data_IF_577995975277
#
_entry.id   IF_577995975277
#
_cell.length_a   1.000
_cell.length_b   1.000
_cell.length_c   1.000
_cell.angle_alpha   90.00
_cell.angle_beta   90.00
_cell.angle_gamma   90.00
#
_symmetry.space_group_name_H-M   'P 1'
#
loop_
_entity.id
_entity.type
_entity.pdbx_description
1 polymer ?
#
# COMPACT_ATOMS: atom_id res chain seq x y z
N UNK A 1 24.51 13.72 14.43
CA UNK A 1 25.31 13.93 12.53
C UNK A 1 25.53 12.46 12.13
N UNK A 2 25.25 12.38 10.52
CA UNK A 2 25.53 11.31 10.45
C UNK A 2 26.16 11.39 9.24
N UNK A 3 27.32 11.15 8.49
CA UNK A 3 27.60 11.82 6.83
C UNK A 3 27.99 10.04 6.47
N UNK A 4 27.76 10.20 5.20
CA UNK A 4 27.10 8.92 4.57
C UNK A 4 28.08 9.26 3.05
N UNK A 5 29.12 8.32 2.96
CA UNK A 5 30.78 9.04 1.62
C UNK A 5 30.59 8.07 0.75
N UNK A 6 30.47 8.59 -0.57
CA UNK A 6 31.04 7.67 -1.66
C UNK A 6 30.06 6.83 -1.94
N UNK A 7 28.45 7.03 -1.98
CA UNK A 7 27.62 6.44 -2.24
C UNK A 7 27.05 6.44 -3.75
N UNK A 8 25.82 6.01 -4.39
CA UNK A 8 25.69 6.09 -5.44
C UNK A 8 24.34 6.89 -5.14
N UNK A 9 23.61 8.57 -4.96
CA UNK A 9 22.71 9.02 -4.43
C UNK A 9 21.65 9.22 -5.84
N UNK A 10 20.26 8.52 -5.41
CA UNK A 10 19.67 8.29 -6.35
C UNK A 10 18.09 9.08 -5.56
N UNK A 11 17.84 10.05 -6.12
CA UNK A 11 16.50 10.53 -6.03
C UNK A 11 15.50 10.96 -6.79
N UNK A 12 14.58 9.88 -6.97
CA UNK A 12 13.54 9.92 -8.61
C UNK A 12 12.76 11.18 -8.16
N UNK A 13 12.24 11.69 -7.38
CA UNK A 13 11.45 13.32 -6.94
C UNK A 13 12.38 14.14 -7.99
N UNK A 14 13.48 14.46 -8.06
CA UNK A 14 14.40 15.56 -8.46
C UNK A 14 15.12 14.87 -9.66
N UNK A 15 15.12 13.61 -9.76
CA UNK A 15 15.25 13.10 -10.69
C UNK A 15 16.98 12.60 -10.86
N UNK A 16 17.79 13.00 -9.50
CA UNK A 16 19.03 12.78 -9.24
C UNK A 16 19.48 11.35 -9.41
N UNK A 17 20.88 11.39 -9.96
CA UNK A 17 21.44 10.33 -10.03
C UNK A 17 22.92 10.30 -9.78
N UNK A 18 23.72 10.08 -8.86
CA UNK A 18 24.92 10.58 -8.76
C UNK A 18 25.82 10.21 -7.75
N UNK A 19 26.78 10.08 -7.94
CA UNK A 19 28.23 9.84 -6.84
C UNK A 19 28.17 11.02 -5.97
N UNK A 20 28.38 10.76 -4.54
CA UNK A 20 28.37 11.93 -3.61
C UNK A 20 28.27 11.65 -2.45
N UNK A 21 28.38 12.54 -1.39
CA UNK A 21 27.97 12.41 -0.28
C UNK A 21 26.86 13.25 0.67
N UNK A 22 26.19 12.50 1.65
CA UNK A 22 25.38 12.96 2.09
C UNK A 22 25.17 13.11 3.87
N UNK A 23 25.24 14.24 3.88
CA UNK A 23 25.28 14.68 5.35
C UNK A 23 23.78 14.89 5.83
N UNK A 24 23.74 14.37 7.15
CA UNK A 24 22.40 14.50 7.65
C UNK A 24 23.15 14.90 9.18
N UNK A 25 21.91 15.77 9.58
CA UNK A 25 21.64 16.97 10.78
C UNK A 25 20.41 16.98 11.29
N UNK A 26 20.47 16.96 12.42
CA UNK A 26 18.83 17.08 13.07
C UNK A 26 17.45 16.01 12.20
N UNK A 27 17.91 15.35 12.22
CA UNK A 27 16.91 14.14 11.40
C UNK A 27 16.70 14.57 10.02
N UNK A 28 17.72 15.61 9.30
CA UNK A 28 17.06 16.29 7.76
C UNK A 28 18.53 15.85 7.09
N UNK A 29 18.41 15.97 6.01
CA UNK A 29 19.16 15.63 5.01
C UNK A 29 19.84 17.33 4.95
N UNK A 30 21.18 18.12 5.64
CA UNK A 30 21.68 19.34 5.35
C UNK A 30 22.43 19.58 4.10
N UNK A 31 23.24 18.68 3.66
CA UNK A 31 23.82 18.85 2.39
C UNK A 31 24.40 17.81 1.53
N UNK A 32 24.14 17.84 0.69
CA UNK A 32 24.48 17.06 -0.41
C UNK A 32 25.54 17.45 -1.74
N UNK A 33 26.82 16.84 -1.36
CA UNK A 33 28.26 17.25 -2.47
C UNK A 33 28.83 16.01 -3.09
N UNK A 34 29.46 16.66 -4.10
CA UNK A 34 30.58 15.94 -4.56
C UNK A 34 31.45 14.70 -4.01
N UNK A 35 31.76 13.86 -3.92
CA UNK A 35 32.64 12.94 -3.05
C UNK A 35 33.86 13.36 -2.45
N UNK A 36 34.08 13.70 -1.10
CA UNK A 36 35.06 14.59 -0.46
C UNK A 36 35.14 16.03 -0.32
N UNK A 37 34.23 16.66 -0.37
CA UNK A 37 33.87 17.97 -0.38
C UNK A 37 33.44 18.41 1.25
N UNK A 38 32.58 17.15 1.99
CA UNK A 38 31.96 17.72 2.99
C UNK A 38 33.02 16.79 3.85
N UNK A 39 33.73 17.79 4.57
CA UNK A 39 35.05 17.44 5.51
C UNK A 39 33.70 16.99 7.09
N UNK A 40 34.85 15.73 7.59
CA UNK A 40 33.98 15.16 8.93
C UNK A 40 34.22 16.19 10.28
N UNK A 41 33.08 16.73 10.56
CA UNK A 41 32.90 17.46 11.66
C UNK A 41 32.51 16.96 12.89
N UNK A 42 32.80 15.54 13.33
CA UNK A 42 32.43 14.66 14.54
C UNK A 42 31.18 14.26 13.99
N UNK A 43 30.23 12.86 14.37
CA UNK A 43 29.62 12.21 13.92
C UNK A 43 29.58 10.70 13.96
N UNK A 44 28.70 10.45 13.44
CA UNK A 44 28.84 9.03 12.67
C UNK A 44 29.17 9.03 11.21
N UNK A 45 30.18 8.24 10.84
CA UNK A 45 31.10 8.54 9.32
C UNK A 45 30.25 6.98 8.49
N UNK A 46 29.69 6.92 7.38
CA UNK A 46 28.83 5.54 6.81
C UNK A 46 29.97 5.63 5.78
N UNK A 47 30.69 4.68 5.05
CA UNK A 47 31.16 4.82 3.75
C UNK A 47 30.33 3.66 2.82
N UNK A 48 29.84 4.65 1.87
CA UNK A 48 28.38 3.73 1.05
C UNK A 48 29.46 3.28 -0.62
N UNK A 49 30.54 3.31 -0.18
CA UNK A 49 31.18 2.72 -1.34
C UNK A 49 30.76 1.47 -2.31
N UNK A 50 30.14 1.63 -3.52
CA UNK A 50 29.57 0.31 -4.13
C UNK A 50 28.07 0.11 -3.93
N UNK A 51 27.72 1.35 -3.17
CA UNK A 51 26.37 1.07 -2.44
C UNK A 51 25.61 2.52 -2.98
N UNK A 52 24.49 1.70 -3.04
CA UNK A 52 22.97 2.71 -3.44
C UNK A 52 22.72 3.89 -1.99
N UNK A 53 22.45 4.78 -2.28
CA UNK A 53 21.75 5.69 -1.20
C UNK A 53 20.80 6.49 -1.53
N UNK A 54 19.55 6.06 -1.43
CA UNK A 54 18.16 6.24 -1.41
C UNK A 54 17.04 7.06 -0.27
N UNK A 55 16.08 7.34 -0.86
CA UNK A 55 14.77 7.51 0.08
C UNK A 55 14.69 5.74 0.67
N UNK A 56 14.19 5.98 1.63
CA UNK A 56 13.71 4.91 2.19
C UNK A 56 12.19 4.29 1.48
N UNK A 57 12.22 2.73 1.22
CA UNK A 57 10.87 2.30 0.64
C UNK A 57 9.69 2.92 1.27
N UNK A 58 8.86 2.75 0.69
CA UNK A 58 7.41 2.85 1.28
C UNK A 58 6.64 1.64 0.76
N UNK A 59 5.71 0.93 1.40
CA UNK A 59 4.83 -0.17 1.55
C UNK A 59 3.27 0.50 1.76
N UNK A 60 2.52 0.32 0.55
CA UNK A 60 1.04 1.37 0.79
C UNK A 60 0.16 0.06 1.24
N UNK A 61 0.49 -1.11 1.09
CA UNK A 61 -0.13 -2.25 1.43
C UNK A 61 0.03 -3.49 2.40
N UNK A 62 0.38 -3.77 3.46
CA UNK A 62 0.96 -4.99 4.31
C UNK A 62 -0.44 -4.90 5.07
N UNK A 63 0.10 -6.75 5.98
CA UNK A 63 -0.72 -7.34 7.00
C UNK A 63 0.38 -7.62 8.23
N UNK A 64 0.34 -7.16 8.74
CA UNK A 64 0.72 -7.46 10.30
C UNK A 64 0.08 -8.07 10.92
N UNK A 65 -1.55 -8.35 10.77
CA UNK A 65 -1.97 -8.94 11.12
C UNK A 65 -2.40 -9.03 13.13
N UNK A 66 -2.34 -7.82 13.33
CA UNK A 66 -2.30 -6.99 15.18
C UNK A 66 -3.46 -5.52 14.97
N UNK A 67 -4.30 -6.22 15.65
CA UNK A 67 -4.65 -6.72 16.65
C UNK A 67 -5.21 -8.11 16.54
N UNK A 68 -4.97 -9.23 17.09
CA UNK A 68 -5.71 -10.10 17.05
C UNK A 68 -5.62 -11.54 16.45
N UNK A 69 -4.64 -11.78 15.27
CA UNK A 69 -3.75 -12.56 14.43
C UNK A 69 -2.29 -12.48 15.08
N UNK A 70 -2.17 -12.20 15.50
CA UNK A 70 -0.74 -12.30 16.02
C UNK A 70 0.36 -13.51 15.96
N UNK A 71 -0.30 -14.36 16.04
CA UNK A 71 0.32 -16.01 15.84
C UNK A 71 0.63 -16.10 13.94
N UNK A 72 0.54 -15.28 13.73
CA UNK A 72 0.71 -15.16 12.07
C UNK A 72 2.06 -14.19 11.55
N UNK A 73 1.58 -13.12 12.29
CA UNK A 73 2.44 -11.55 12.25
C UNK A 73 2.20 -10.77 13.13
N UNK A 74 2.87 -9.68 13.64
CA UNK A 74 2.64 -8.89 14.32
C UNK A 74 3.17 -7.39 14.07
N UNK A 75 3.41 -6.43 15.05
CA UNK A 75 3.50 -4.97 14.29
C UNK A 75 4.66 -5.01 14.36
N UNK A 76 5.35 -5.45 15.66
CA UNK A 76 6.68 -5.56 16.39
C UNK A 76 7.60 -6.53 15.60
N UNK A 77 7.72 -7.32 15.06
CA UNK A 77 8.48 -8.35 14.16
C UNK A 77 7.99 -8.19 12.77
N UNK A 78 6.74 -7.57 12.21
CA UNK A 78 6.73 -7.16 10.58
C UNK A 78 7.14 -5.47 10.77
N UNK A 79 7.31 -4.77 11.10
CA UNK A 79 8.32 -3.93 11.26
C UNK A 79 10.10 -3.99 11.15
N UNK A 80 10.42 -4.96 12.31
CA UNK A 80 11.77 -5.66 12.04
C UNK A 80 11.78 -6.30 10.81
N UNK A 81 10.79 -6.45 9.69
CA UNK A 81 11.32 -6.98 8.58
C UNK A 81 11.05 -6.49 7.63
N UNK A 82 9.93 -5.25 7.69
CA UNK A 82 10.06 -4.15 6.73
C UNK A 82 11.47 -3.59 6.08
N UNK A 83 11.95 -3.30 8.12
CA UNK A 83 13.03 -2.47 8.07
C UNK A 83 14.43 -2.91 7.40
N UNK A 84 14.79 -4.51 7.13
CA UNK A 84 15.53 -5.24 6.52
C UNK A 84 15.13 -5.10 5.51
N UNK A 85 14.20 -5.31 4.92
CA UNK A 85 13.79 -4.81 3.30
C UNK A 85 14.00 -3.62 2.74
N UNK A 86 14.27 -2.77 3.82
CA UNK A 86 14.95 -1.11 3.19
C UNK A 86 13.07 -0.57 3.15
N UNK A 87 12.35 -1.31 3.98
CA UNK A 87 11.14 0.18 4.08
C UNK A 87 11.20 1.05 5.53
N UNK A 88 11.04 2.67 5.39
CA UNK A 88 11.09 3.60 6.16
C UNK A 88 9.60 3.57 6.60
N UNK A 89 8.55 2.97 5.80
CA UNK A 89 7.06 3.20 6.19
C UNK A 89 6.50 2.46 5.64
N UNK A 90 5.21 1.68 6.35
CA UNK A 90 4.12 1.08 5.95
C UNK A 90 2.68 1.47 6.15
N UNK A 91 1.59 0.92 5.58
CA UNK A 91 0.53 1.23 5.73
C UNK A 91 0.07 -0.32 5.98
N UNK A 92 -0.69 -0.02 7.08
CA UNK A 92 -1.44 -1.65 7.14
C UNK A 92 -2.73 -1.78 7.00
N UNK A 93 -3.25 -2.75 6.44
CA UNK A 93 -4.80 -2.88 6.11
C UNK A 93 -5.48 -3.05 7.56
N UNK A 94 -7.12 -2.92 7.15
CA UNK A 94 -8.09 -3.19 8.51
C UNK A 94 -8.67 -4.15 8.80
N UNK A 95 -8.15 -5.18 7.89
CA UNK A 95 -8.52 -6.59 8.34
C UNK A 95 -8.22 -7.38 9.73
N UNK A 96 -7.69 -6.93 10.46
CA UNK A 96 -7.31 -6.89 11.63
C UNK A 96 -8.25 -7.94 12.69
N UNK A 97 -8.70 -8.52 13.04
CA UNK A 97 -9.43 -8.49 14.96
C UNK A 97 -9.29 -7.99 15.83
N UNK A 98 -9.74 -7.12 16.69
CA UNK A 98 -11.07 -6.64 16.06
C UNK A 98 -10.43 -5.83 14.52
N UNK A 99 -11.75 -5.72 13.98
CA UNK A 99 -11.43 -4.47 12.42
C UNK A 99 -10.95 -3.30 12.94
N UNK A 100 -10.33 -2.65 12.28
CA UNK A 100 -9.81 -1.04 12.42
C UNK A 100 -11.32 -0.46 11.59
N UNK A 101 -12.00 -0.30 12.37
CA UNK A 101 -13.67 0.48 11.96
C UNK A 101 -14.24 1.22 13.29
N UNK A 102 -13.23 1.56 14.14
CA UNK A 102 -13.57 2.34 14.82
C UNK A 102 -12.49 2.65 15.77
N UNK A 103 -12.02 4.07 16.56
CA UNK A 103 -11.26 4.44 17.62
C UNK A 103 -10.44 4.09 17.78
N UNK A 104 -10.93 3.09 18.94
CA UNK A 104 -10.44 2.36 20.02
C UNK A 104 -9.16 1.54 19.18
N UNK A 105 -9.54 0.84 18.01
CA UNK A 105 -8.94 -0.63 17.62
C UNK A 105 -7.55 0.54 17.11
N UNK A 106 -8.07 2.25 16.11
CA UNK A 106 -7.08 2.87 15.30
C UNK A 106 -5.97 3.39 16.05
N UNK A 107 -6.29 3.47 17.20
CA UNK A 107 -5.69 4.12 18.23
C UNK A 107 -4.43 3.31 18.60
N UNK A 108 -4.61 1.83 18.83
CA UNK A 108 -4.29 0.79 19.58
C UNK A 108 -2.91 0.48 18.35
N UNK A 109 -3.45 0.34 17.42
CA UNK A 109 -2.77 0.34 15.93
C UNK A 109 -1.20 1.10 15.59
N UNK A 110 -1.44 2.46 15.88
CA UNK A 110 -0.90 3.59 15.79
C UNK A 110 -0.33 3.60 17.09
N UNK A 111 -0.62 3.57 18.19
CA UNK A 111 0.44 3.74 19.98
C UNK A 111 1.50 2.73 19.57
N UNK A 112 0.96 1.14 19.00
CA UNK A 112 2.52 0.48 18.72
C UNK A 112 3.13 0.79 17.89
N UNK A 113 2.37 1.09 16.84
CA UNK A 113 3.48 1.47 15.75
C UNK A 113 4.50 2.41 15.83
N UNK A 114 3.95 3.37 16.50
CA UNK A 114 5.03 4.87 17.25
C UNK A 114 6.36 3.89 18.28
N UNK A 115 6.05 2.70 18.60
CA UNK A 115 7.56 2.30 18.98
C UNK A 115 8.15 1.10 18.20
N UNK A 116 7.88 1.31 16.76
CA UNK A 116 8.94 0.44 15.72
C UNK A 116 9.53 1.39 15.36
N UNK A 117 10.98 1.10 14.68
CA UNK A 117 12.10 1.92 13.70
C UNK A 117 11.65 2.18 12.73
N UNK A 118 10.23 2.20 12.05
CA UNK A 118 10.07 2.68 10.99
C UNK A 118 8.34 3.49 11.03
N UNK A 119 8.37 3.92 10.11
CA UNK A 119 7.12 4.32 10.16
C UNK A 119 5.43 3.34 9.68
N UNK A 120 4.85 3.08 10.77
CA UNK A 120 3.67 2.26 10.79
C UNK A 120 2.30 3.45 10.71
N UNK A 121 1.49 3.59 9.53
CA UNK A 121 0.84 3.90 9.19
C UNK A 121 -0.60 2.70 9.51
N UNK A 122 -2.03 3.33 9.46
CA UNK A 122 -2.95 2.33 9.04
C UNK A 122 -3.90 2.67 8.47
N UNK A 123 -4.67 2.08 7.55
CA UNK A 123 -5.73 2.40 6.99
C UNK A 123 -7.11 2.02 8.07
N UNK A 124 -8.02 2.56 7.93
CA UNK A 124 -9.42 2.22 8.49
C UNK A 124 -10.48 1.15 7.26
N UNK A 125 -11.07 0.34 8.07
CA UNK A 125 -12.34 -0.29 6.99
C UNK A 125 -13.05 1.21 6.43
N UNK A 126 -13.44 0.79 5.34
CA UNK A 126 -14.68 1.52 4.92
C UNK A 126 -16.06 1.34 5.77
N UNK A 127 -16.41 0.14 5.41
CA UNK A 127 -17.18 -0.30 6.31
C UNK A 127 -16.99 -1.05 7.36
N UNK A 128 -18.52 -0.83 8.17
CA UNK A 128 -18.22 -1.71 9.39
C UNK A 128 -18.30 -3.00 9.50
N UNK A 129 -17.42 -3.35 10.03
CA UNK A 129 -17.16 -4.96 10.79
C UNK A 129 -16.30 -5.86 8.82
N UNK A 130 -15.80 -5.20 8.16
CA UNK A 130 -16.01 -5.50 6.70
C UNK A 130 -16.90 -6.00 5.92
N UNK A 131 -18.33 -5.59 6.33
CA UNK A 131 -19.26 -6.04 5.96
C UNK A 131 -20.23 -5.37 4.56
N UNK A 132 -19.55 -4.23 3.98
CA UNK A 132 -20.02 -3.88 2.67
C UNK A 132 -21.69 -3.30 2.75
N UNK A 133 -21.97 -2.84 4.07
CA UNK A 133 -23.34 -2.60 4.39
C UNK A 133 -23.70 -0.84 4.81
N UNK A 134 -22.97 -0.73 6.05
CA UNK A 134 -22.71 0.95 6.99
C UNK A 134 -21.11 0.97 6.79
N UNK A 135 -21.39 2.28 6.49
CA UNK A 135 -19.79 2.73 6.36
C UNK A 135 -19.48 3.13 7.96
N UNK A 136 -17.73 3.34 8.25
CA UNK A 136 -17.52 3.72 9.43
C UNK A 136 -17.72 4.99 9.23
N UNK A 137 -17.51 6.08 10.39
CA UNK A 137 -17.14 7.16 10.31
C UNK A 137 -16.26 8.12 9.97
N UNK A 138 -15.83 8.11 8.95
CA UNK A 138 -14.58 8.46 8.30
C UNK A 138 -14.42 9.92 8.57
N UNK A 139 -15.04 10.39 8.75
CA UNK A 139 -14.16 12.02 9.19
C UNK A 139 -13.70 11.90 10.38
N UNK A 140 -14.47 11.15 11.52
CA UNK A 140 -13.38 10.76 12.92
C UNK A 140 -12.38 10.20 12.87
N UNK A 141 -12.32 8.68 12.24
CA UNK A 141 -11.16 8.19 11.80
C UNK A 141 -9.82 8.63 11.25
N UNK A 142 -10.25 9.40 10.17
CA UNK A 142 -9.60 10.08 9.50
C UNK A 142 -8.83 11.57 10.29
N UNK A 143 -9.90 11.85 10.74
CA UNK A 143 -9.22 12.73 12.22
C UNK A 143 -8.46 12.29 13.45
N UNK A 144 -8.49 11.10 13.41
CA UNK A 144 -7.72 10.22 14.38
C UNK A 144 -6.08 9.88 13.66
N UNK A 145 -6.17 9.99 12.51
CA UNK A 145 -4.94 9.44 11.78
C UNK A 145 -5.16 8.21 10.85
N UNK A 146 -5.92 7.48 10.71
CA UNK A 146 -6.15 6.88 9.51
C UNK A 146 -5.47 7.16 8.76
N UNK A 147 -4.73 6.35 7.16
CA UNK A 147 -4.49 6.83 6.25
C UNK A 147 -5.02 6.85 4.89
N UNK A 148 -6.03 6.16 5.13
CA UNK A 148 -7.05 6.07 3.86
C UNK A 148 -8.28 5.08 4.55
N UNK A 149 -8.91 4.50 3.88
CA UNK A 149 -9.67 3.62 3.73
C UNK A 149 -9.81 2.26 2.99
N UNK A 150 -10.20 1.51 3.35
CA UNK A 150 -9.96 -0.35 2.46
C UNK A 150 -10.91 -1.27 3.31
N UNK A 151 -12.16 -2.28 2.43
CA UNK A 151 -11.96 -3.16 2.98
C UNK A 151 -11.38 -4.57 2.12
N UNK A 152 -10.48 -4.52 2.41
CA UNK A 152 -9.25 -5.02 1.54
C UNK A 152 -9.87 -6.49 1.79
N UNK A 153 -9.29 -7.31 1.27
CA UNK A 153 -9.87 -9.30 0.92
C UNK A 153 -11.70 -9.35 1.00
N UNK A 154 -12.23 -8.17 0.92
CA UNK A 154 -13.56 -8.48 0.97
C UNK A 154 -14.27 -7.09 -0.19
N UNK A 155 -14.41 -7.58 -1.38
CA UNK A 155 -14.79 -6.10 -2.68
C UNK A 155 -16.21 -5.81 -2.00
N UNK A 156 -16.49 -4.59 -2.33
CA UNK A 156 -17.50 -3.78 -1.83
C UNK A 156 -18.55 -3.93 -3.07
N UNK A 157 -19.31 -4.88 -3.15
CA UNK A 157 -20.19 -5.23 -4.10
C UNK A 157 -21.67 -4.33 -3.88
N UNK A 158 -21.81 -3.61 -2.97
CA UNK A 158 -22.81 -2.86 -3.22
C UNK A 158 -22.45 -1.56 -3.50
N UNK A 159 -23.16 -1.21 -4.60
CA UNK A 159 -22.61 0.02 -5.88
C UNK A 159 -23.42 1.62 -4.44
N UNK A 160 -24.36 1.51 -4.52
CA UNK A 160 -24.83 2.43 -3.31
C UNK A 160 -23.98 2.74 -2.24
N UNK A 161 -23.12 1.72 -1.35
CA UNK A 161 -22.41 1.99 -0.88
C UNK A 161 -20.87 2.40 -0.36
N UNK A 162 -20.64 1.91 -2.20
CA UNK A 162 -19.64 2.74 -2.95
C UNK A 162 -19.11 3.68 -3.38
N UNK A 163 -20.50 4.26 -3.80
CA UNK A 163 -20.67 5.19 -4.01
C UNK A 163 -20.57 6.80 -2.92
N UNK A 164 -21.49 5.84 -1.89
CA UNK A 164 -21.45 6.89 -0.80
C UNK A 164 -19.60 7.35 -0.05
N UNK A 165 -19.28 5.95 0.00
CA UNK A 165 -17.68 5.94 0.24
C UNK A 165 -16.79 7.16 -0.33
N UNK A 166 -16.63 6.90 -2.04
CA UNK A 166 -15.89 7.34 -2.67
C UNK A 166 -16.50 9.33 -2.23
N UNK A 167 -17.86 9.10 -2.71
CA UNK A 167 -18.12 10.96 -2.29
C UNK A 167 -17.48 11.50 -1.01
N UNK A 168 -17.94 10.63 0.07
CA UNK A 168 -17.33 11.13 1.40
C UNK A 168 -15.66 10.84 1.68
N UNK A 169 -15.05 10.08 1.00
CA UNK A 169 -13.24 9.99 0.77
C UNK A 169 -13.10 11.39 -0.39
N UNK A 170 -13.55 11.49 -0.92
CA UNK A 170 -12.90 12.93 -1.93
C UNK A 170 -13.53 13.89 -1.26
N UNK A 171 -14.60 14.18 -0.85
CA UNK A 171 -15.24 15.40 0.45
C UNK A 171 -14.01 15.73 1.42
N UNK A 172 -13.19 14.61 2.30
CA UNK A 172 -12.13 14.92 2.88
C UNK A 172 -10.75 14.85 2.68
N UNK A 173 -10.78 14.04 1.53
CA UNK A 173 -9.21 14.37 0.63
C UNK A 173 -8.33 12.91 0.48
N UNK A 174 -9.21 11.85 1.46
CA UNK A 174 -7.70 10.60 1.62
C UNK A 174 -8.34 9.47 0.67
N UNK A 175 -7.79 8.51 0.02
CA UNK A 175 -7.67 7.82 -0.73
C UNK A 175 -8.49 6.61 0.11
N UNK A 176 -9.13 5.69 -1.14
CA UNK A 176 -9.73 4.34 -0.78
C UNK A 176 -9.19 3.31 -1.66
N UNK A 177 -8.26 2.34 -1.10
CA UNK A 177 -7.84 1.50 -1.66
C UNK A 177 -8.70 -0.12 -2.03
N UNK A 178 -9.20 -0.69 -2.70
CA UNK A 178 -9.92 -1.53 -3.07
C UNK A 178 -9.91 -2.83 -3.46
N UNK A 179 -9.65 -3.85 -3.16
CA UNK A 179 -9.97 -5.27 -3.58
C UNK A 179 -10.54 -5.41 -4.28
N UNK A 180 -10.52 -6.11 -5.71
CA UNK A 180 -11.03 -5.97 -7.08
C UNK A 180 -11.33 -7.57 -7.71
N UNK A 181 -11.84 -8.55 -6.24
CA UNK A 181 -12.11 -9.60 -7.17
C UNK A 181 -13.63 -9.82 -6.83
N UNK A 182 -14.35 -10.05 -7.95
CA UNK A 182 -15.77 -10.63 -7.88
C UNK A 182 -15.85 -12.08 -7.71
N UNK A 183 -16.30 -12.15 -6.15
CA UNK A 183 -17.09 -13.60 -5.79
C UNK A 183 -18.24 -14.31 -6.37
N UNK A 184 -19.21 -13.54 -7.15
CA UNK A 184 -19.74 -14.19 -7.96
C UNK A 184 -19.20 -15.17 -8.93
N UNK A 185 -18.05 -14.84 -9.89
CA UNK A 185 -17.47 -15.18 -10.75
C UNK A 185 -16.37 -16.72 -10.34
N UNK A 186 -16.12 -16.54 -8.98
CA UNK A 186 -15.47 -17.71 -8.68
C UNK A 186 -15.54 -18.99 -8.19
N UNK A 187 -15.79 -20.31 -8.44
CA UNK A 187 -15.56 -21.09 -8.34
C UNK A 187 -14.85 -21.54 -7.18
N UNK A 188 -13.41 -21.54 -7.41
CA UNK A 188 -12.01 -21.86 -6.25
C UNK A 188 -11.32 -20.70 -6.41
N UNK A 189 -11.26 -20.06 -4.98
CA UNK A 189 -10.09 -19.22 -4.71
C UNK A 189 -8.65 -19.61 -4.96
N UNK A 190 -7.76 -18.64 -5.12
CA UNK A 190 -6.23 -19.49 -5.35
C UNK A 190 -5.25 -19.88 -6.50
N UNK A 191 -5.94 -20.12 -7.78
CA UNK A 191 -5.99 -20.56 -8.30
C UNK A 191 -6.05 -19.65 -10.31
N UNK A 192 -5.44 -18.86 -10.73
CA UNK A 192 -6.31 -18.61 -12.44
C UNK A 192 -7.03 -19.61 -13.10
N UNK A 193 -8.40 -19.79 -13.38
CA UNK A 193 -9.29 -20.72 -13.94
C UNK A 193 -8.73 -21.46 -15.00
N UNK A 194 -7.77 -21.26 -15.84
CA UNK A 194 -7.45 -21.60 -16.85
C UNK A 194 -6.32 -22.66 -16.33
N UNK A 195 -5.50 -22.39 -15.40
CA UNK A 195 -4.90 -23.65 -14.68
C UNK A 195 -4.96 -24.05 -14.05
N UNK A 196 -6.31 -23.93 -13.18
CA UNK A 196 -6.80 -24.56 -12.52
C UNK A 196 -7.34 -25.79 -13.35
N UNK A 197 -8.45 -25.58 -14.37
CA UNK A 197 -8.65 -26.21 -15.18
C UNK A 197 -7.64 -27.71 -15.71
N UNK A 198 -6.90 -27.00 -16.33
CA UNK A 198 -5.81 -27.38 -17.42
C UNK A 198 -5.15 -28.39 -16.50
N UNK A 199 -4.28 -27.64 -15.21
CA UNK A 199 -3.16 -28.53 -14.36
C UNK A 199 -4.03 -29.62 -13.50
N UNK A 200 -5.20 -29.20 -12.94
CA UNK A 200 -5.56 -30.18 -12.08
C UNK A 200 -7.18 -30.75 -12.03
N UNK A 201 -7.71 -30.13 -13.23
CA UNK A 201 -9.06 -30.29 -12.97
C UNK A 201 -9.93 -29.85 -12.01
N UNK A 202 -9.62 -28.40 -11.88
CA UNK A 202 -10.38 -27.78 -10.69
C UNK A 202 -10.95 -26.63 -10.95
N UNK A 203 -12.16 -26.16 -10.67
CA UNK A 203 -12.37 -24.88 -11.01
C UNK A 203 -11.21 -23.73 -10.29
N UNK A 204 -11.53 -22.37 -10.78
CA UNK A 204 -10.47 -21.14 -10.17
C UNK A 204 -11.07 -20.06 -10.07
N UNK A 205 -9.90 -19.19 -10.36
CA UNK A 205 -10.41 -17.21 -10.54
C UNK A 205 -10.39 -17.18 -11.47
N UNK A 206 -11.50 -16.74 -12.57
CA UNK A 206 -11.02 -16.83 -14.10
C UNK A 206 -10.77 -14.90 -13.72
N UNK A 207 -10.31 -14.25 -14.95
CA UNK A 207 -9.56 -13.47 -14.88
C UNK A 207 -10.77 -12.02 -14.87
N UNK A 208 -11.79 -12.17 -15.14
CA UNK A 208 -12.99 -11.32 -15.58
C UNK A 208 -13.52 -10.75 -13.69
N UNK A 209 -13.31 -11.70 -12.61
CA UNK A 209 -13.76 -11.51 -11.66
C UNK A 209 -12.86 -10.20 -11.10
N UNK A 210 -11.27 -9.96 -11.09
CA UNK A 210 -10.67 -8.66 -11.23
C UNK A 210 -11.15 -7.56 -12.09
N UNK A 211 -11.51 -8.03 -13.52
CA UNK A 211 -11.91 -6.95 -14.34
C UNK A 211 -12.60 -6.23 -14.33
N UNK A 212 -13.86 -6.97 -13.86
CA UNK A 212 -15.28 -6.75 -13.65
C UNK A 212 -15.59 -5.85 -12.60
N UNK A 213 -14.80 -5.97 -11.46
CA UNK A 213 -14.68 -4.58 -10.71
C UNK A 213 -13.89 -3.52 -10.52
N UNK A 214 -12.78 -3.83 -11.32
CA UNK A 214 -11.66 -2.55 -11.91
C UNK A 214 -12.70 -1.80 -12.67
N UNK A 215 -13.45 -2.34 -13.71
CA UNK A 215 -14.05 -1.42 -14.74
C UNK A 215 -15.21 -0.87 -14.08
N UNK A 216 -15.67 -1.13 -12.94
CA UNK A 216 -17.20 -0.57 -12.14
C UNK A 216 -16.24 0.30 -11.44
N UNK A 217 -15.23 0.57 -10.58
CA UNK A 217 -15.03 1.03 -9.76
C UNK A 217 -13.92 1.94 -10.17
N UNK A 218 -13.43 2.22 -11.33
CA UNK A 218 -12.97 3.32 -12.01
C UNK A 218 -13.63 4.18 -12.52
N UNK A 219 -14.98 3.78 -13.01
CA UNK A 219 -16.09 4.61 -13.67
C UNK A 219 -17.11 5.68 -12.18
N UNK A 220 -16.84 4.37 -11.28
CA UNK A 220 -17.66 5.21 -10.45
C UNK A 220 -16.25 6.68 -9.88
N UNK A 221 -15.84 6.03 -9.62
CA UNK A 221 -14.22 7.11 -8.97
C UNK A 221 -13.70 8.18 -9.69
N UNK A 222 -14.60 8.28 -11.02
CA UNK A 222 -13.98 9.05 -11.96
C UNK A 222 -15.04 10.02 -12.05
N UNK A 223 -16.05 9.87 -11.48
CA UNK A 223 -17.49 10.70 -11.41
C UNK A 223 -17.56 11.29 -9.90
N UNK A 224 -16.80 10.73 -8.87
CA UNK A 224 -16.98 11.01 -7.98
C UNK A 224 -15.62 12.11 -7.33
N UNK A 225 -14.53 11.21 -8.07
CA UNK A 225 -13.11 12.31 -7.72
C UNK A 225 -12.69 12.03 -6.72
N UNK A 226 -13.03 10.62 -5.84
CA UNK A 226 -11.72 10.02 -4.90
C UNK A 226 -10.34 9.40 -5.54
N UNK A 227 -9.63 9.64 -4.28
CA UNK A 227 -8.81 9.16 -4.91
C UNK A 227 -8.32 7.51 -4.64
N UNK A 228 -8.43 6.86 -5.71
CA UNK A 228 -8.67 5.69 -6.16
C UNK A 228 -7.57 4.66 -5.66
N UNK A 229 -7.21 3.60 -4.87
CA UNK A 229 -5.98 2.77 -5.23
C UNK A 229 -6.29 1.53 -5.87
N UNK A 230 -6.30 0.63 -6.68
CA UNK A 230 -6.60 -0.60 -7.07
C UNK A 230 -5.86 -1.68 -6.41
N UNK A 231 -5.92 -2.66 -6.09
CA UNK A 231 -5.40 -3.19 -4.97
C UNK A 231 -4.19 -3.85 -5.76
N UNK A 232 -3.13 -4.57 -5.71
CA UNK A 232 -2.55 -5.80 -5.85
C UNK A 232 -3.09 -6.43 -7.51
N UNK A 233 -3.26 -5.30 -8.91
CA UNK A 233 -3.40 -5.67 -9.72
C UNK A 233 -2.73 -7.23 -10.70
N UNK A 234 -3.33 -7.62 -11.26
CA UNK A 234 -2.66 -8.94 -11.52
C UNK A 234 -2.69 -8.97 -13.39
N UNK A 235 -4.44 -8.43 -14.05
CA UNK A 235 -4.99 -8.76 -15.14
C UNK A 235 -4.05 -7.59 -16.07
N UNK A 236 -3.83 -8.23 -17.29
CA UNK A 236 -3.41 -7.01 -18.58
C UNK A 236 -4.44 -6.22 -18.74
N UNK A 237 -5.55 -6.63 -18.95
CA UNK A 237 -6.95 -5.80 -19.06
C UNK A 237 -6.74 -4.45 -17.79
N UNK A 238 -7.01 -5.33 -16.56
CA UNK A 238 -6.88 -4.26 -15.21
C UNK A 238 -5.76 -2.93 -15.82
N UNK A 239 -4.63 -3.59 -15.80
CA UNK A 239 -3.49 -2.63 -15.96
C UNK A 239 -4.18 -1.54 -17.14
N UNK A 240 -4.59 -1.85 -18.16
CA UNK A 240 -5.23 -1.22 -19.26
C UNK A 240 -6.15 -0.40 -19.18
N UNK A 241 -7.33 -0.79 -18.26
CA UNK A 241 -8.38 0.01 -17.75
C UNK A 241 -8.19 1.33 -16.83
N UNK A 242 -7.09 0.68 -15.66
CA UNK A 242 -6.58 2.05 -14.89
C UNK A 242 -5.03 2.53 -15.50
N UNK A 243 -4.57 2.84 -16.86
CA UNK A 243 -3.88 3.61 -18.08
C UNK A 243 -4.62 4.55 -18.67
N UNK A 244 -5.75 3.93 -19.15
CA UNK A 244 -7.27 4.71 -19.87
C UNK A 244 -7.70 5.79 -18.63
N UNK A 245 -7.90 5.33 -17.03
CA UNK A 245 -8.21 6.00 -16.06
C UNK A 245 -7.38 7.22 -15.83
N UNK A 246 -6.37 6.69 -15.49
CA UNK A 246 -5.17 8.01 -15.31
C UNK A 246 -5.06 9.05 -16.32
N UNK A 247 -5.29 8.80 -17.56
CA UNK A 247 -5.16 10.27 -18.77
C UNK A 247 -6.70 10.71 -18.42
N UNK A 248 -7.62 10.49 -17.55
CA UNK A 248 -8.84 11.24 -17.16
C UNK A 248 -8.24 11.92 -15.56
N UNK A 249 -7.97 10.67 -14.81
CA UNK A 249 -7.72 11.69 -13.48
C UNK A 249 -6.30 11.10 -12.96
N UNK A 250 -5.46 12.16 -12.39
CA UNK A 250 -3.85 11.61 -11.72
C UNK A 250 -4.32 11.21 -9.90
N UNK A 251 -5.80 10.74 -9.73
CA UNK A 251 -6.09 10.38 -8.62
C UNK A 251 -6.63 8.74 -8.68
N UNK A 252 -6.29 8.03 -9.75
CA UNK A 252 -6.49 6.93 -9.91
C UNK A 252 -5.25 6.40 -9.86
N UNK A 253 -4.93 5.44 -8.94
CA UNK A 253 -3.45 4.47 -8.91
C UNK A 253 -3.50 3.20 -8.56
N UNK A 254 -2.82 2.37 -8.90
CA UNK A 254 -3.04 0.67 -8.68
C UNK A 254 -1.43 0.63 -8.03
N UNK A 255 -1.69 -0.54 -7.36
CA UNK A 255 -0.38 -1.36 -6.54
C UNK A 255 -0.22 -2.99 -7.79
N UNK A 256 1.28 -3.18 -7.45
CA UNK A 256 1.21 -4.61 -7.85
C UNK A 256 2.52 -5.00 -7.10
N UNK A 257 2.10 -6.36 -6.44
CA UNK A 257 2.85 -7.28 -5.75
C UNK A 257 4.09 -8.03 -6.46
N UNK A 258 5.39 -8.27 -5.71
CA UNK A 258 6.69 -8.66 -6.43
C UNK A 258 6.08 -9.54 -7.27
N UNK A 259 5.41 -10.77 -6.77
CA UNK A 259 4.92 -11.90 -7.48
C UNK A 259 4.16 -11.34 -8.75
N UNK A 260 3.04 -10.62 -9.24
CA UNK A 260 2.64 -10.62 -10.41
C UNK A 260 3.57 -9.62 -11.37
N UNK A 261 4.74 -8.77 -10.26
CA UNK A 261 5.60 -8.57 -11.85
C UNK A 261 7.14 -9.42 -12.28
N UNK A 262 6.92 -10.72 -11.25
CA UNK A 262 8.40 -11.30 -11.30
C UNK A 262 7.46 -12.90 -12.20
N UNK A 263 6.56 -13.27 -11.92
CA UNK A 263 6.03 -14.90 -11.78
C UNK A 263 4.53 -14.22 -13.16
N UNK A 264 4.31 -15.33 -13.17
CA UNK A 264 2.91 -15.18 -14.31
C UNK A 264 2.29 -16.74 -13.51
N UNK A 265 1.11 -17.23 -13.72
CA UNK A 265 0.21 -17.99 -13.54
C UNK A 265 0.66 -19.66 -13.99
N UNK A 266 1.64 -19.50 -15.26
CA UNK A 266 2.81 -20.80 -15.35
C UNK A 266 3.40 -21.12 -13.89
N UNK A 267 3.60 -20.34 -13.24
CA UNK A 267 4.81 -20.77 -11.95
C UNK A 267 4.01 -21.69 -10.89
N UNK A 268 2.39 -21.88 -11.24
CA UNK A 268 1.59 -22.77 -10.39
C UNK A 268 1.92 -24.45 -10.23
#
# INVERSE_FOLDING_TARGET
MILIKNGTIIDPSCKREEKGDLLIADGKIARIAPCGEIQEEGGEVIDATGMVVAPGLVDVHVHFRDPGFTYKEDIDTGAQAALQGGFTSVVLMANTKPVVDNEETLNYVLEKGKNTPIHVYSCASVSKGLQGKELVDMELLYSKGAAGFTDDGIPLLDVDILEQAFVKAASIGVPVSLHEENPALISNNGVNSDIAQKKFGIGGSPREAEIDLIARDLDIALKTGVILDVQHISTKEGVELVRQARQKSTRIHAEATPHHFSLTQEAV
#
